data_IF_392880700308
#
_entry.id   IF_392880700308
#
_cell.length_a   1.000
_cell.length_b   1.000
_cell.length_c   1.000
_cell.angle_alpha   90.00
_cell.angle_beta   90.00
_cell.angle_gamma   90.00
#
_symmetry.space_group_name_H-M   'P 1'
#
loop_
_entity.id
_entity.type
_entity.pdbx_description
1 polymer ?
#
# COMPACT_ATOMS: atom_id res chain seq x y z
N UNK A 1 -11.27 17.36 -2.36
CA UNK A 1 -10.89 16.55 -2.18
C UNK A 1 -9.77 15.84 -3.04
N UNK A 2 -8.50 15.52 -2.41
CA UNK A 2 -7.52 15.01 -3.27
C UNK A 2 -7.26 13.27 -3.07
N UNK A 3 -7.23 12.65 -4.19
CA UNK A 3 -7.04 11.30 -4.38
C UNK A 3 -6.00 10.98 -3.12
N UNK A 4 -5.65 9.36 -2.92
CA UNK A 4 -4.64 8.82 -1.92
C UNK A 4 -3.38 8.76 -2.95
N UNK A 5 -2.26 9.40 -2.58
CA UNK A 5 -0.88 9.57 -3.76
C UNK A 5 -0.46 8.01 -3.77
N UNK A 6 -0.28 7.07 -2.81
CA UNK A 6 0.17 5.99 -2.92
C UNK A 6 -0.95 5.27 -2.46
N UNK A 7 -0.54 3.59 -2.63
CA UNK A 7 -0.97 2.39 -2.00
C UNK A 7 -1.54 1.75 -0.71
N UNK A 8 -0.08 2.73 0.30
CA UNK A 8 -0.46 3.23 1.73
C UNK A 8 -1.34 4.16 2.43
N UNK A 9 -1.25 5.06 1.81
CA UNK A 9 -2.53 6.18 2.15
C UNK A 9 -3.72 6.04 1.55
N UNK A 10 -4.00 5.53 0.30
CA UNK A 10 -5.57 4.13 0.22
C UNK A 10 -5.68 3.87 1.19
N UNK A 11 -4.95 2.67 1.88
CA UNK A 11 -5.17 1.48 2.41
C UNK A 11 -5.63 2.68 4.03
N UNK A 12 -4.67 3.28 4.24
CA UNK A 12 -5.36 4.41 5.51
C UNK A 12 -6.92 5.26 5.81
N UNK A 13 -7.06 6.05 4.05
CA UNK A 13 -8.08 5.97 4.31
C UNK A 13 -9.16 4.87 4.07
N UNK A 14 -9.02 4.20 3.00
CA UNK A 14 -10.16 2.61 3.56
C UNK A 14 -10.39 2.17 4.76
N UNK A 15 -9.34 2.13 5.94
CA UNK A 15 -9.45 1.47 7.15
C UNK A 15 -9.97 2.60 7.68
N UNK A 16 -10.08 4.14 7.28
CA UNK A 16 -11.32 5.07 7.76
C UNK A 16 -12.91 5.10 7.29
N UNK A 17 -12.95 4.37 6.61
CA UNK A 17 -14.24 4.52 5.72
C UNK A 17 -15.16 3.59 6.06
N UNK A 18 -16.25 3.69 7.22
CA UNK A 18 -17.02 2.55 7.93
C UNK A 18 -18.10 1.93 6.78
N UNK A 19 -18.67 2.33 5.76
CA UNK A 19 -19.72 2.41 4.43
C UNK A 19 -18.97 1.41 3.89
N UNK A 20 -17.75 1.55 3.18
CA UNK A 20 -16.82 0.78 2.39
C UNK A 20 -16.76 -0.37 3.60
N UNK A 21 -16.09 -0.10 5.07
CA UNK A 21 -15.58 -1.41 5.51
C UNK A 21 -16.77 -3.13 5.33
N UNK A 22 -18.50 -1.57 5.58
CA UNK A 22 -19.65 -2.92 5.88
C UNK A 22 -20.17 -3.56 4.60
N UNK A 23 -19.51 -2.65 3.55
CA UNK A 23 -20.23 -3.62 2.41
C UNK A 23 -18.95 -4.66 1.98
N UNK A 24 -17.61 -4.53 2.47
CA UNK A 24 -16.62 -5.55 2.42
C UNK A 24 -17.22 -6.87 3.39
N UNK A 25 -17.29 -6.23 4.38
CA UNK A 25 -17.60 -7.06 5.68
C UNK A 25 -16.29 -7.67 6.47
N UNK A 26 -16.15 -7.38 7.81
CA UNK A 26 -15.82 -7.94 8.63
C UNK A 26 -14.01 -8.66 8.39
N UNK A 27 -14.39 -9.43 8.25
CA UNK A 27 -13.41 -10.88 7.35
C UNK A 27 -12.72 -10.45 6.93
N UNK A 28 -13.59 -9.81 5.25
CA UNK A 28 -13.16 -10.08 4.32
C UNK A 28 -12.37 -8.70 4.36
N UNK A 29 -12.54 -7.47 4.81
CA UNK A 29 -11.88 -6.07 5.16
C UNK A 29 -10.40 -6.68 5.38
N UNK A 30 -10.80 -7.42 6.65
CA UNK A 30 -9.47 -7.71 7.76
C UNK A 30 -8.17 -8.59 6.64
N UNK A 31 -8.45 -9.32 5.86
CA UNK A 31 -8.05 -10.19 5.34
C UNK A 31 -7.26 -9.46 3.87
N UNK A 32 -8.16 -8.50 3.52
CA UNK A 32 -7.65 -7.95 2.50
C UNK A 32 -6.68 -6.51 2.54
N UNK A 33 -6.47 -5.72 3.92
CA UNK A 33 -5.89 -5.14 4.25
C UNK A 33 -4.29 -5.66 4.82
N UNK A 34 -4.48 -6.65 5.45
CA UNK A 34 -3.18 -7.71 5.92
C UNK A 34 -2.76 -8.26 4.43
N UNK A 35 -3.43 -8.27 3.53
CA UNK A 35 -2.58 -8.67 1.93
C UNK A 35 -1.86 -7.52 1.48
N UNK A 36 -3.07 -6.90 1.45
CA UNK A 36 -2.42 -5.25 1.05
C UNK A 36 -1.18 -4.58 1.63
N UNK A 37 -1.17 -4.31 2.97
CA UNK A 37 -0.25 -4.13 3.56
C UNK A 37 1.43 -4.75 3.29
N UNK A 38 1.46 -5.99 3.33
CA UNK A 38 2.76 -6.78 3.09
C UNK A 38 2.70 -7.15 1.82
N UNK A 39 2.00 -6.78 0.40
CA UNK A 39 2.31 -6.36 -0.71
C UNK A 39 3.54 -5.09 -0.54
N UNK A 40 2.88 -3.83 -0.10
CA UNK A 40 3.63 -2.37 0.04
C UNK A 40 4.57 -3.03 0.87
N UNK A 41 4.70 -3.93 2.13
CA UNK A 41 6.25 -3.95 2.38
C UNK A 41 7.15 -4.61 1.12
N UNK A 42 6.97 -5.48 0.66
CA UNK A 42 7.36 -6.45 -0.46
C UNK A 42 8.19 -5.05 -0.87
N UNK A 43 7.06 -4.44 -1.89
CA UNK A 43 7.29 -3.46 -2.66
C UNK A 43 8.43 -2.27 -2.44
N UNK A 44 8.50 -2.16 -1.14
CA UNK A 44 9.02 -0.55 -0.59
C UNK A 44 10.80 -1.58 -0.02
N UNK A 45 10.83 -3.04 -0.17
CA UNK A 45 12.21 -3.74 0.66
C UNK A 45 12.45 -4.06 -0.79
N UNK A 46 12.45 -3.74 -2.31
CA UNK A 46 12.83 -3.77 -3.75
C UNK A 46 13.54 -2.77 -3.94
N UNK A 47 14.64 -3.61 -4.27
CA UNK A 47 15.88 -2.40 -4.97
C UNK A 47 15.41 -2.46 -6.19
N UNK A 48 14.92 -1.36 -6.84
CA UNK A 48 14.35 -1.27 -8.05
C UNK A 48 16.06 -0.79 -9.05
N UNK A 49 15.48 -1.33 -10.31
CA UNK A 49 16.75 -1.42 -11.20
C UNK A 49 16.86 0.22 -11.48
N UNK A 50 16.04 1.03 -11.00
CA UNK A 50 16.03 2.42 -11.29
C UNK A 50 17.11 2.94 -10.51
N UNK A 51 16.73 2.52 -8.82
CA UNK A 51 17.46 2.97 -7.93
C UNK A 51 19.31 1.96 -7.76
N UNK A 52 19.23 1.11 -8.77
CA UNK A 52 20.53 0.80 -8.75
C UNK A 52 21.23 1.84 -10.28
N UNK A 53 20.52 1.61 -10.93
CA UNK A 53 20.95 2.82 -12.46
C UNK A 53 21.21 3.92 -11.82
N UNK A 54 20.88 4.54 -10.75
CA UNK A 54 20.94 6.23 -10.38
C UNK A 54 22.28 6.24 -9.18
N UNK A 55 21.77 5.29 -8.30
CA UNK A 55 22.95 5.38 -7.09
C UNK A 55 24.08 4.55 -6.92
N UNK A 56 23.87 3.00 -7.94
CA UNK A 56 25.36 2.48 -7.84
C UNK A 56 26.57 2.79 -8.78
N UNK A 57 26.74 3.75 -9.45
CA UNK A 57 27.55 4.34 -10.03
C UNK A 57 28.09 5.86 -9.36
N UNK A 58 27.31 6.11 -9.05
CA UNK A 58 27.59 7.55 -7.89
C UNK A 58 28.30 7.42 -6.65
N UNK A 59 28.51 6.28 -6.05
CA UNK A 59 29.13 5.94 -5.16
C UNK A 59 30.36 4.99 -5.12
#
# INVERSE_FOLDING_TARGET
DELPRDLHEALELFEKDAVVQAALGEHLTERFLEAKRNEVTQYNRQVSRWEIENYLGRY
#
